data_IF_286533018613
#
_entry.id   IF_286533018613
#
_cell.length_a   1.000
_cell.length_b   1.000
_cell.length_c   1.000
_cell.angle_alpha   90.00
_cell.angle_beta   90.00
_cell.angle_gamma   90.00
#
_symmetry.space_group_name_H-M   'P 1'
#
loop_
_entity.id
_entity.type
_entity.pdbx_description
1 polymer ?
#
# COMPACT_ATOMS: atom_id res chain seq x y z
N UNK A 1 43.40 -5.37 72.66
CA UNK A 1 44.55 -6.90 71.69
C UNK A 1 44.00 -7.78 71.02
N UNK A 2 44.17 -8.27 70.09
CA UNK A 2 45.11 -7.75 69.13
C UNK A 2 44.31 -8.37 67.39
N UNK A 3 44.03 -7.23 66.40
CA UNK A 3 44.31 -7.38 65.34
C UNK A 3 44.70 -6.08 64.71
N UNK A 4 44.70 -5.66 63.49
CA UNK A 4 44.95 -6.03 62.20
C UNK A 4 46.47 -6.68 61.37
N UNK A 5 46.37 -7.56 60.79
CA UNK A 5 46.92 -7.36 59.20
C UNK A 5 46.37 -7.98 58.05
N UNK A 6 45.77 -7.55 57.19
CA UNK A 6 45.59 -7.84 55.71
C UNK A 6 46.99 -7.76 55.14
N UNK A 7 47.67 -8.17 54.18
CA UNK A 7 48.14 -8.42 53.31
C UNK A 7 48.00 -9.75 51.98
N UNK A 8 47.21 -8.75 51.17
CA UNK A 8 47.26 -9.84 49.47
C UNK A 8 48.85 -10.11 48.87
N UNK A 9 48.43 -10.58 48.19
CA UNK A 9 49.53 -11.46 47.62
C UNK A 9 49.05 -11.05 46.18
N UNK A 10 49.09 -10.85 44.85
CA UNK A 10 49.22 -10.22 43.88
C UNK A 10 50.36 -11.25 43.32
N UNK A 11 49.39 -12.34 42.77
CA UNK A 11 50.46 -13.41 41.51
C UNK A 11 50.41 -12.88 40.66
N UNK A 12 51.49 -12.89 39.63
CA UNK A 12 51.31 -12.69 38.36
C UNK A 12 51.69 -14.31 37.59
N UNK A 13 50.67 -14.61 36.77
CA UNK A 13 50.77 -15.62 35.74
C UNK A 13 50.04 -15.38 35.02
N UNK A 14 50.81 -14.49 33.70
CA UNK A 14 50.75 -14.73 32.26
C UNK A 14 50.61 -15.60 31.74
N UNK A 15 50.20 -15.72 30.65
CA UNK A 15 49.95 -16.72 29.27
C UNK A 15 49.31 -17.73 29.82
N UNK A 16 48.02 -17.58 29.02
CA UNK A 16 47.58 -19.13 28.17
C UNK A 16 46.22 -18.30 27.27
N UNK A 17 46.72 -18.34 25.74
CA UNK A 17 45.74 -17.45 24.41
C UNK A 17 45.50 -18.62 24.17
N UNK A 18 44.13 -18.53 23.33
CA UNK A 18 43.86 -19.12 22.15
C UNK A 18 42.70 -20.45 22.29
N UNK A 19 41.73 -20.03 21.64
CA UNK A 19 40.56 -21.46 20.73
C UNK A 19 39.51 -21.23 21.82
N UNK A 20 38.44 -21.31 21.70
CA UNK A 20 37.03 -21.65 21.52
C UNK A 20 36.49 -20.33 20.89
N UNK A 21 36.50 -20.02 19.66
CA UNK A 21 35.43 -19.55 18.83
C UNK A 21 35.55 -19.99 17.76
N UNK A 22 34.40 -20.82 17.60
CA UNK A 22 34.04 -21.61 16.33
C UNK A 22 32.48 -22.22 16.57
N UNK A 23 31.44 -21.86 15.95
CA UNK A 23 30.08 -22.86 15.81
C UNK A 23 28.74 -21.60 15.76
N UNK A 24 28.81 -20.49 15.43
CA UNK A 24 27.48 -19.70 14.98
C UNK A 24 28.61 -18.87 13.87
N UNK A 25 28.11 -19.81 12.60
CA UNK A 25 28.11 -19.14 11.47
C UNK A 25 27.52 -19.97 10.30
N UNK A 26 26.06 -20.70 10.67
CA UNK A 26 25.46 -21.76 10.15
C UNK A 26 24.02 -21.26 9.48
N UNK A 27 23.38 -20.17 10.22
CA UNK A 27 22.22 -20.17 9.68
C UNK A 27 21.57 -18.50 9.14
N UNK A 28 21.66 -18.11 8.70
CA UNK A 28 21.60 -16.96 7.83
C UNK A 28 21.61 -17.12 6.83
N UNK A 29 21.43 -18.09 5.39
CA UNK A 29 21.27 -18.16 4.37
C UNK A 29 20.00 -18.78 3.51
N UNK A 30 18.60 -18.90 4.90
CA UNK A 30 17.79 -19.09 4.55
C UNK A 30 16.61 -18.54 4.69
N UNK A 31 16.93 -17.06 4.34
CA UNK A 31 15.67 -15.90 4.53
C UNK A 31 15.00 -15.00 3.41
N UNK A 32 15.72 -15.10 2.14
CA UNK A 32 15.66 -14.14 0.78
C UNK A 32 15.35 -15.11 -0.17
N UNK A 33 13.85 -15.79 -0.16
CA UNK A 33 13.47 -16.95 -1.37
C UNK A 33 12.23 -16.78 -1.22
N UNK A 34 11.67 -15.71 -0.91
CA UNK A 34 10.16 -15.28 -0.80
C UNK A 34 9.97 -14.86 -2.40
N UNK A 35 9.02 -15.65 -2.93
CA UNK A 35 8.83 -15.50 -4.65
C UNK A 35 8.00 -14.43 -4.37
N UNK A 36 8.10 -13.30 -5.37
CA UNK A 36 7.04 -11.95 -5.03
C UNK A 36 5.85 -12.61 -4.97
N UNK A 37 5.05 -11.93 -3.96
CA UNK A 37 3.59 -12.29 -4.21
C UNK A 37 2.82 -12.06 -5.39
N UNK A 38 2.47 -12.91 -6.00
CA UNK A 38 1.82 -12.88 -7.65
C UNK A 38 0.86 -11.83 -7.42
N UNK A 39 1.07 -10.70 -8.00
CA UNK A 39 0.07 -9.71 -8.23
C UNK A 39 -1.40 -10.17 -9.18
N UNK A 40 -2.38 -10.20 -8.50
CA UNK A 40 -3.52 -10.29 -9.27
C UNK A 40 -4.04 -8.70 -9.78
N UNK A 41 -4.05 -8.94 -11.21
CA UNK A 41 -4.28 -8.15 -11.69
C UNK A 41 -6.26 -8.24 -11.81
N UNK A 42 -6.81 -7.03 -11.66
CA UNK A 42 -8.93 -6.74 -11.54
C UNK A 42 -8.58 -6.07 -12.29
N UNK A 43 -9.31 -6.24 -13.38
CA UNK A 43 -10.12 -5.23 -14.36
C UNK A 43 -10.75 -4.25 -13.90
N UNK A 44 -10.77 -2.46 -14.19
CA UNK A 44 -12.07 -1.99 -13.85
C UNK A 44 -12.56 -1.21 -14.90
N UNK A 45 -13.60 -0.47 -14.67
CA UNK A 45 -14.35 0.34 -15.83
C UNK A 45 -13.13 1.16 -16.26
N UNK A 46 -12.79 1.31 -17.61
CA UNK A 46 -12.12 3.01 -18.05
C UNK A 46 -12.71 3.00 -19.53
N UNK A 47 -12.25 4.61 -19.31
CA UNK A 47 -12.44 5.11 -20.47
C UNK A 47 -11.34 6.06 -21.10
N UNK A 48 -11.23 6.44 -22.46
CA UNK A 48 -10.33 7.59 -23.25
C UNK A 48 -10.21 8.65 -21.89
N UNK A 49 -9.37 9.40 -21.95
CA UNK A 49 -9.08 11.02 -21.40
C UNK A 49 -9.97 11.90 -21.72
N UNK A 50 -10.60 12.51 -21.24
CA UNK A 50 -11.40 13.95 -21.47
C UNK A 50 -10.38 14.99 -21.99
N UNK A 51 -10.35 15.28 -23.20
CA UNK A 51 -9.47 16.66 -23.31
C UNK A 51 -10.43 18.20 -22.38
N UNK A 52 -11.78 17.55 -22.23
CA UNK A 52 -12.53 18.67 -21.42
C UNK A 52 -12.99 17.78 -19.85
N UNK A 53 -11.64 17.44 -19.13
CA UNK A 53 -11.90 17.38 -17.73
C UNK A 53 -13.14 18.18 -16.76
N UNK A 54 -14.46 18.14 -16.50
CA UNK A 54 -14.40 19.05 -15.84
C UNK A 54 -14.06 19.68 -14.66
N UNK A 55 -13.92 20.44 -14.23
CA UNK A 55 -13.61 20.98 -12.97
C UNK A 55 -14.13 21.07 -11.46
N UNK A 56 -15.31 20.03 -11.60
CA UNK A 56 -16.14 19.76 -10.86
C UNK A 56 -14.96 18.74 -9.79
N UNK A 57 -14.95 18.88 -8.42
CA UNK A 57 -14.35 18.52 -7.53
C UNK A 57 -14.86 16.59 -7.81
N UNK A 58 -14.72 15.98 -8.41
CA UNK A 58 -15.23 14.81 -8.16
C UNK A 58 -14.44 13.75 -7.02
N UNK A 59 -14.91 13.04 -6.08
CA UNK A 59 -14.28 12.35 -4.88
C UNK A 59 -14.96 11.36 -4.11
N UNK A 60 -14.53 11.13 -3.20
CA UNK A 60 -15.15 9.69 -2.43
C UNK A 60 -14.39 9.06 -1.61
N UNK A 61 -14.90 8.40 -1.08
CA UNK A 61 -14.30 7.39 -0.55
C UNK A 61 -14.45 5.61 -1.57
N UNK A 62 -12.89 5.41 -1.95
CA UNK A 62 -12.58 4.18 -2.61
C UNK A 62 -13.44 2.78 -2.29
N UNK A 63 -14.18 2.23 -2.63
CA UNK A 63 -14.74 1.20 -1.89
C UNK A 63 -14.48 -0.13 -2.97
N UNK A 64 -14.55 -1.56 -2.17
CA UNK A 64 -14.88 -2.74 -3.18
C UNK A 64 -16.18 -2.57 -3.82
N UNK A 65 -16.33 -3.25 -5.11
CA UNK A 65 -17.86 -3.23 -5.79
C UNK A 65 -17.54 -4.49 -6.53
N UNK A 66 -18.72 -5.67 -6.14
CA UNK A 66 -18.71 -7.04 -6.81
C UNK A 66 -18.32 -6.31 -8.71
N UNK A 67 -19.41 -5.82 -9.28
CA UNK A 67 -19.12 -5.20 -10.62
C UNK A 67 -18.71 -4.58 -11.34
N UNK A 68 -17.57 -3.81 -10.41
CA UNK A 68 -16.69 -2.84 -11.10
C UNK A 68 -15.21 -3.14 -10.32
N UNK A 69 -14.90 -4.13 -9.19
CA UNK A 69 -13.93 -4.01 -8.42
C UNK A 69 -14.38 -2.73 -7.37
N UNK A 70 -13.67 -1.75 -8.18
CA UNK A 70 -13.13 -0.52 -7.48
C UNK A 70 -14.01 0.60 -8.19
N UNK A 71 -14.77 0.94 -7.00
CA UNK A 71 -16.03 1.99 -7.08
C UNK A 71 -15.83 3.15 -5.91
N UNK A 72 -15.94 4.67 -6.26
CA UNK A 72 -16.42 5.41 -5.45
C UNK A 72 -17.54 5.40 -4.81
N UNK A 73 -17.81 5.58 -3.01
CA UNK A 73 -18.67 6.11 -2.39
C UNK A 73 -18.47 7.44 -1.52
N UNK A 74 -20.19 7.94 -1.71
CA UNK A 74 -20.00 9.42 -1.37
C UNK A 74 -20.47 9.76 0.04
N UNK A 75 -20.75 10.60 0.55
CA UNK A 75 -20.84 11.39 1.92
C UNK A 75 -22.37 10.33 2.19
N UNK A 76 -23.06 10.59 1.03
CA UNK A 76 -24.46 10.13 1.84
C UNK A 76 -25.03 8.12 1.40
N UNK A 77 -23.65 7.72 1.41
CA UNK A 77 -23.40 6.08 1.29
C UNK A 77 -23.81 5.53 -0.36
N UNK A 78 -24.23 6.32 -1.48
CA UNK A 78 -24.59 6.38 -2.59
C UNK A 78 -23.07 5.96 -3.30
N UNK A 79 -23.02 5.12 -3.73
CA UNK A 79 -22.32 4.13 -4.42
C UNK A 79 -22.22 4.55 -6.36
N UNK A 80 -21.02 4.97 -6.52
CA UNK A 80 -21.06 5.41 -7.93
C UNK A 80 -19.91 4.55 -9.27
N UNK A 81 -20.26 3.88 -10.13
CA UNK A 81 -19.50 3.41 -10.94
C UNK A 81 -18.61 4.51 -11.06
N UNK A 82 -17.27 4.01 -11.30
CA UNK A 82 -16.00 4.74 -12.06
C UNK A 82 -15.70 4.79 -13.06
N UNK A 83 -15.65 5.57 -14.12
CA UNK A 83 -14.72 5.28 -15.41
C UNK A 83 -13.07 5.66 -15.14
N UNK A 84 -12.26 4.92 -14.61
CA UNK A 84 -11.12 5.51 -14.72
C UNK A 84 -10.10 5.53 -15.56
N UNK A 85 -8.84 6.62 -16.04
CA UNK A 85 -8.60 6.61 -17.36
C UNK A 85 -7.83 5.60 -17.46
N UNK A 86 -7.93 5.42 -18.88
CA UNK A 86 -7.09 3.99 -19.83
C UNK A 86 -5.56 4.21 -19.21
N UNK A 87 -5.89 2.41 -19.04
CA UNK A 87 -4.48 1.82 -18.18
C UNK A 87 -4.35 2.04 -16.89
N UNK A 88 -5.64 2.00 -15.96
CA UNK A 88 -5.66 1.98 -14.68
C UNK A 88 -6.55 0.56 -14.47
N UNK A 89 -5.87 -0.32 -13.19
CA UNK A 89 -6.16 -1.42 -12.44
C UNK A 89 -6.27 -1.79 -11.80
N UNK A 90 -7.44 -2.64 -11.41
CA UNK A 90 -6.92 -2.86 -9.48
C UNK A 90 -5.89 -4.29 -9.70
N UNK A 91 -5.56 -3.81 -8.51
CA UNK A 91 -4.20 -5.20 -8.04
C UNK A 91 -4.51 -5.87 -6.47
N UNK A 92 -4.53 -6.40 -6.26
CA UNK A 92 -4.48 -6.96 -4.45
C UNK A 92 -3.29 -6.56 -4.41
N UNK A 93 -3.06 -5.58 -3.37
CA UNK A 93 -1.90 -5.06 -2.74
C UNK A 93 -2.01 -5.45 -0.96
N UNK A 94 -1.37 -7.02 -0.89
CA UNK A 94 -1.66 -7.12 0.66
C UNK A 94 -3.19 -8.00 1.25
N UNK A 95 -3.77 -6.90 1.74
CA UNK A 95 -5.13 -7.34 2.13
C UNK A 95 -6.04 -6.21 1.50
N UNK A 96 -5.71 -5.46 1.31
CA UNK A 96 -6.24 -4.48 0.43
C UNK A 96 -6.04 -4.55 -1.15
N UNK A 97 -7.41 -4.21 -1.57
CA UNK A 97 -7.46 -3.65 -3.43
C UNK A 97 -6.76 -2.55 -2.99
N UNK A 98 -5.71 -1.89 -4.14
CA UNK A 98 -5.39 -1.24 -4.52
C UNK A 98 -6.09 -0.67 -6.13
N UNK A 99 -6.02 0.37 -6.40
CA UNK A 99 -5.99 0.73 -7.53
C UNK A 99 -4.45 1.77 -8.10
N UNK A 100 -4.20 1.53 -9.17
CA UNK A 100 -2.88 0.79 -10.14
C UNK A 100 -3.09 2.05 -11.31
N UNK A 101 -2.08 2.46 -11.45
CA UNK A 101 -2.28 3.86 -12.57
C UNK A 101 -1.66 2.83 -13.89
N UNK A 102 -1.29 3.50 -14.73
CA UNK A 102 -1.46 2.91 -15.95
C UNK A 102 0.82 2.60 -15.88
N UNK A 103 1.34 3.36 -15.00
CA UNK A 103 2.44 3.00 -15.23
C UNK A 103 2.92 2.32 -13.73
N UNK A 104 2.17 1.96 -13.06
CA UNK A 104 2.24 0.77 -12.08
C UNK A 104 2.08 1.45 -11.24
N UNK A 105 1.89 2.75 -10.80
CA UNK A 105 1.83 3.23 -9.36
C UNK A 105 0.81 3.07 -8.00
N UNK A 106 0.65 2.43 -7.16
CA UNK A 106 -0.29 2.59 -6.49
C UNK A 106 -0.76 4.13 -6.50
N UNK A 107 -2.20 4.48 -6.25
CA UNK A 107 -2.72 5.96 -6.53
C UNK A 107 -3.67 5.76 -5.45
N UNK A 108 -3.99 4.94 -4.86
CA UNK A 108 -5.20 4.92 -3.79
C UNK A 108 -5.20 3.34 -3.46
N UNK A 109 -5.96 3.17 -1.94
CA UNK A 109 -6.31 1.60 -1.80
C UNK A 109 -8.25 1.65 -1.54
N UNK A 110 -8.48 0.62 -1.20
CA UNK A 110 -10.03 0.34 -0.81
C UNK A 110 -9.88 0.89 0.53
N UNK A 111 -10.78 1.92 1.07
CA UNK A 111 -11.10 2.44 2.21
C UNK A 111 -10.58 4.26 2.31
N UNK A 112 -10.06 4.78 1.24
CA UNK A 112 -9.19 6.03 1.12
C UNK A 112 -10.32 6.31 0.43
N UNK A 113 -10.33 8.42 0.98
CA UNK A 113 -10.93 9.11 0.55
C UNK A 113 -9.97 9.91 -0.43
N UNK A 114 -10.25 9.99 -1.37
CA UNK A 114 -9.89 10.78 -2.80
C UNK A 114 -10.42 12.06 -3.41
N UNK A 115 -9.73 12.74 -3.89
CA UNK A 115 -10.46 13.76 -4.57
C UNK A 115 -9.71 13.62 -6.23
N UNK A 116 -10.55 14.37 -7.15
CA UNK A 116 -10.02 14.28 -8.52
C UNK A 116 -10.72 15.12 -9.03
N UNK A 117 -10.28 15.66 -10.37
CA UNK A 117 -11.20 16.38 -11.24
C UNK A 117 -11.75 15.05 -12.14
N UNK A 118 -13.16 15.25 -12.70
CA UNK A 118 -14.24 14.54 -13.42
C UNK A 118 -15.81 15.15 -13.18
N UNK A 119 -16.77 14.12 -13.34
CA UNK A 119 -18.15 14.74 -13.29
C UNK A 119 -19.08 13.27 -13.32
N UNK A 120 -20.25 13.54 -13.23
CA UNK A 120 -20.95 12.34 -13.48
C UNK A 120 -21.33 12.60 -15.20
N UNK A 121 -21.43 11.65 -15.72
CA UNK A 121 -22.02 11.20 -17.51
C UNK A 121 -23.62 10.21 -17.41
N UNK A 122 -23.95 10.81 -18.87
CA UNK A 122 -25.21 9.36 -18.97
C UNK A 122 -26.76 10.45 -18.24
N UNK A 123 -27.50 10.18 -19.54
CA UNK A 123 -28.46 10.44 -19.28
C UNK A 123 -29.21 10.64 -17.61
N UNK A 124 -30.07 11.72 -17.12
CA UNK A 124 -30.91 11.67 -15.85
C UNK A 124 -31.26 10.45 -15.49
N UNK A 125 -30.94 9.92 -14.30
CA UNK A 125 -31.40 8.35 -14.28
C UNK A 125 -30.50 7.19 -14.62
N UNK A 126 -29.15 7.24 -14.54
CA UNK A 126 -27.95 6.63 -14.97
C UNK A 126 -28.42 5.63 -13.73
N UNK A 127 -28.87 4.19 -13.85
CA UNK A 127 -28.97 3.27 -13.13
C UNK A 127 -27.24 3.22 -11.70
N UNK A 128 -26.21 3.34 -12.61
CA UNK A 128 -24.89 3.04 -12.46
C UNK A 128 -24.19 4.71 -11.76
N UNK A 129 -25.11 5.55 -11.75
CA UNK A 129 -24.48 6.90 -11.43
C UNK A 129 -22.87 7.20 -12.16
N UNK A 130 -22.80 7.14 -13.20
CA UNK A 130 -21.17 7.11 -13.61
C UNK A 130 -20.57 7.90 -13.55
N UNK A 131 -19.46 8.02 -12.99
CA UNK A 131 -18.61 8.79 -12.85
C UNK A 131 -17.52 9.03 -13.82
N UNK A 132 -17.37 9.97 -14.63
CA UNK A 132 -15.88 9.54 -14.93
C UNK A 132 -14.93 10.86 -14.28
N UNK A 133 -13.71 10.26 -14.27
CA UNK A 133 -12.61 10.70 -13.38
C UNK A 133 -11.31 10.72 -14.77
N UNK A 134 -11.12 12.29 -14.38
CA UNK A 134 -10.05 12.74 -15.40
C UNK A 134 -8.99 13.69 -14.30
N UNK A 135 -7.93 13.93 -14.88
CA UNK A 135 -6.55 14.72 -14.03
C UNK A 135 -6.23 13.79 -12.95
N UNK A 136 -5.06 14.09 -12.36
CA UNK A 136 -4.66 13.38 -10.96
C UNK A 136 -5.62 13.64 -9.49
N UNK A 137 -5.29 12.04 -9.67
CA UNK A 137 -5.78 11.73 -7.92
C UNK A 137 -4.87 11.92 -7.01
N UNK A 138 -5.91 12.48 -6.27
CA UNK A 138 -5.24 12.78 -4.77
C UNK A 138 -5.93 12.19 -3.61
N UNK A 139 -5.28 11.44 -2.74
CA UNK A 139 -5.12 10.56 -1.48
C UNK A 139 -5.73 12.28 -0.29
N UNK A 140 -7.02 12.27 -0.14
CA UNK A 140 -7.29 13.09 1.35
C UNK A 140 -7.51 12.56 2.26
N UNK A 141 -7.43 11.28 2.78
CA UNK A 141 -7.43 10.69 3.78
C UNK A 141 -6.84 9.12 3.61
N UNK A 142 -6.56 8.47 4.24
CA UNK A 142 -5.96 7.14 4.44
C UNK A 142 -6.99 6.21 5.10
#
# INVERSE_FOLDING_TARGET
>A
MTRPSERGSHGPGAARRRLAALVIVGSMLAACAAEPPEMTIIAVPTAPPSDACLDALGGGRVVAFERWAIALQDTTGQVSKVLWPNGFRGVQDGARLALVDRDGRVVAHVGDTISSGGGFIGPNGDPDNTMLVCGPIKVVQP
#
